data_IF_589713413162
#
_entry.id   IF_589713413162
#
_cell.length_a   1.000
_cell.length_b   1.000
_cell.length_c   1.000
_cell.angle_alpha   90.00
_cell.angle_beta   90.00
_cell.angle_gamma   90.00
#
_symmetry.space_group_name_H-M   'P 1'
#
loop_
_entity.id
_entity.type
_entity.pdbx_description
1 polymer ?
#
# COMPACT_ATOMS: atom_id res chain seq x y z
N UNK A 1 -49.62 0.03 7.84
CA UNK A 1 -49.30 1.71 7.67
C UNK A 1 -48.00 1.68 7.76
N UNK A 2 -47.46 1.89 6.30
CA UNK A 2 -46.05 2.20 6.34
C UNK A 2 -44.93 3.03 6.52
N UNK A 3 -44.15 3.13 6.88
CA UNK A 3 -43.30 4.37 7.11
C UNK A 3 -42.93 5.20 5.96
N UNK A 4 -42.97 6.67 6.55
CA UNK A 4 -43.38 8.15 5.21
C UNK A 4 -41.98 7.71 4.29
N UNK A 5 -40.74 7.87 4.88
CA UNK A 5 -39.67 7.53 3.95
C UNK A 5 -39.22 5.79 4.10
N UNK A 6 -39.48 4.93 3.62
CA UNK A 6 -38.74 3.70 3.41
C UNK A 6 -37.20 4.34 3.55
N UNK A 7 -36.55 3.88 4.12
CA UNK A 7 -34.85 4.24 3.64
C UNK A 7 -34.36 4.01 2.18
N UNK A 8 -32.94 4.07 1.76
CA UNK A 8 -32.53 3.41 0.39
C UNK A 8 -32.74 2.16 0.40
N UNK A 9 -33.12 1.72 -0.34
CA UNK A 9 -33.49 0.52 -0.59
C UNK A 9 -32.80 0.37 -1.70
N UNK A 10 -31.38 -0.64 -1.46
CA UNK A 10 -30.20 -0.92 -2.56
C UNK A 10 -31.16 -1.96 -3.60
N UNK A 11 -30.49 -1.84 -4.78
CA UNK A 11 -31.26 -2.19 -5.61
C UNK A 11 -30.69 -3.84 -5.88
N UNK A 12 -32.51 -4.89 -6.50
CA UNK A 12 -32.34 -6.02 -6.46
C UNK A 12 -30.49 -7.00 -6.98
N UNK A 13 -30.29 -8.08 -6.22
CA UNK A 13 -29.03 -8.20 -6.94
C UNK A 13 -28.48 -8.68 -8.09
N UNK A 14 -29.68 -8.65 -8.67
CA UNK A 14 -29.56 -8.60 -10.53
C UNK A 14 -29.71 -7.25 -11.47
N UNK A 15 -29.87 -6.08 -10.42
CA UNK A 15 -29.26 -4.94 -10.61
C UNK A 15 -28.49 -3.97 -10.07
N UNK A 16 -27.52 -4.83 -9.21
CA UNK A 16 -26.77 -4.09 -8.69
C UNK A 16 -25.15 -4.65 -9.53
N UNK A 17 -24.51 -2.97 -9.63
CA UNK A 17 -23.25 -3.19 -10.74
C UNK A 17 -22.00 -4.56 -10.15
N UNK A 18 -21.18 -4.77 -11.14
CA UNK A 18 -20.09 -6.22 -10.49
C UNK A 18 -19.34 -5.60 -9.37
N UNK A 19 -19.14 -3.97 -9.29
CA UNK A 19 -18.70 -3.70 -8.27
C UNK A 19 -18.86 -3.34 -6.88
N UNK A 20 -20.53 -4.12 -6.83
CA UNK A 20 -21.19 -4.44 -5.65
C UNK A 20 -21.36 -5.83 -5.37
N UNK A 21 -21.25 -6.64 -6.14
CA UNK A 21 -21.49 -7.97 -6.08
C UNK A 21 -20.50 -8.65 -6.20
N UNK A 22 -19.54 -9.01 -6.71
CA UNK A 22 -18.13 -10.06 -7.03
C UNK A 22 -17.30 -9.44 -7.42
N UNK A 23 -17.12 -8.55 -8.18
CA UNK A 23 -15.62 -8.12 -8.64
C UNK A 23 -15.27 -7.57 -7.70
N UNK A 24 -13.49 -8.55 -7.66
CA UNK A 24 -12.54 -8.36 -6.73
C UNK A 24 -12.23 -6.70 -6.26
N UNK A 25 -12.64 -6.17 -5.27
CA UNK A 25 -11.95 -4.65 -4.81
C UNK A 25 -10.97 -4.09 -5.35
N UNK A 26 -10.31 -4.84 -6.06
CA UNK A 26 -8.80 -4.49 -6.71
C UNK A 26 -8.71 -5.44 -7.81
N UNK A 27 -9.09 -5.28 -9.58
CA UNK A 27 -9.14 -5.96 -10.36
C UNK A 27 -7.83 -5.72 -10.59
N UNK A 28 -7.15 -4.45 -10.62
CA UNK A 28 -6.22 -3.73 -11.35
C UNK A 28 -5.37 -3.62 -9.92
N UNK A 29 -5.25 -4.31 -9.17
CA UNK A 29 -3.69 -3.90 -8.25
C UNK A 29 -2.74 -3.31 -8.07
N UNK A 30 -2.33 -3.74 -9.81
CA UNK A 30 -1.00 -2.33 -9.62
C UNK A 30 -1.59 -1.11 -10.35
N UNK A 31 -2.56 -0.37 -10.64
CA UNK A 31 -2.99 0.36 -11.21
C UNK A 31 -3.88 1.19 -10.00
N UNK A 32 -3.78 0.97 -8.95
CA UNK A 32 -4.67 1.51 -7.64
C UNK A 32 -4.25 2.89 -7.15
N UNK A 33 -3.25 3.54 -7.98
CA UNK A 33 -2.28 4.94 -8.02
C UNK A 33 -1.48 4.65 -6.62
N UNK A 34 -1.04 3.42 -6.05
CA UNK A 34 -0.09 3.29 -5.41
C UNK A 34 1.19 3.44 -5.62
N UNK A 35 1.56 3.04 -6.69
CA UNK A 35 3.22 2.74 -7.58
C UNK A 35 3.26 4.35 -7.96
N UNK A 36 4.33 4.89 -7.84
CA UNK A 36 5.20 5.76 -8.93
C UNK A 36 4.92 5.38 -10.54
N UNK A 37 4.28 6.36 -11.22
CA UNK A 37 3.88 5.91 -12.59
C UNK A 37 5.17 5.38 -13.05
N UNK A 38 4.29 4.14 -14.46
CA UNK A 38 5.77 2.98 -14.92
C UNK A 38 6.89 3.90 -15.63
N UNK A 39 6.57 5.23 -15.94
CA UNK A 39 7.51 5.86 -17.09
C UNK A 39 8.94 6.31 -15.90
N UNK A 40 8.84 6.38 -14.82
CA UNK A 40 9.89 6.68 -13.94
C UNK A 40 9.54 6.09 -12.47
N UNK A 41 9.41 4.89 -11.86
CA UNK A 41 9.21 4.02 -11.32
C UNK A 41 10.45 4.22 -10.28
N UNK A 42 11.57 3.70 -10.97
CA UNK A 42 12.66 3.32 -10.72
C UNK A 42 13.58 4.71 -10.28
N UNK A 43 13.41 5.83 -11.00
CA UNK A 43 14.18 7.22 -10.42
C UNK A 43 13.00 7.56 -9.00
N UNK A 44 12.09 7.57 -9.56
CA UNK A 44 11.31 8.09 -7.76
C UNK A 44 11.32 6.93 -6.78
N UNK A 45 11.80 5.73 -6.85
CA UNK A 45 12.38 4.64 -5.79
C UNK A 45 13.41 4.86 -5.35
N UNK A 46 14.87 5.39 -6.44
CA UNK A 46 16.22 5.95 -6.21
C UNK A 46 16.06 7.14 -5.28
N UNK A 47 15.50 8.29 -5.53
CA UNK A 47 14.87 9.07 -4.71
C UNK A 47 14.27 9.10 -3.44
N UNK A 48 13.61 8.60 -3.38
CA UNK A 48 13.05 7.65 -2.26
C UNK A 48 14.07 7.54 -1.25
N UNK A 49 14.72 6.01 -1.83
CA UNK A 49 15.71 5.75 -1.21
C UNK A 49 17.24 6.39 -0.33
N UNK A 50 17.14 7.45 -1.60
CA UNK A 50 18.45 8.56 -1.34
C UNK A 50 17.98 9.69 -0.28
N UNK A 51 16.38 9.91 -0.38
CA UNK A 51 16.38 10.86 1.34
C UNK A 51 15.68 10.23 2.55
N UNK A 52 15.90 8.84 2.61
CA UNK A 52 16.48 7.77 3.50
C UNK A 52 17.70 7.82 4.60
N UNK A 53 17.70 8.54 5.58
CA UNK A 53 18.79 8.19 6.06
C UNK A 53 19.35 6.58 6.85
N UNK A 54 20.43 6.28 6.48
CA UNK A 54 20.73 4.84 7.03
C UNK A 54 20.53 4.65 8.36
N UNK A 55 19.79 3.69 8.79
CA UNK A 55 19.70 3.30 10.16
C UNK A 55 20.67 3.35 11.25
N UNK A 56 20.28 3.77 12.51
CA UNK A 56 21.25 4.82 13.49
C UNK A 56 21.58 3.45 13.77
N UNK A 57 22.91 3.68 14.17
CA UNK A 57 24.71 2.59 14.21
C UNK A 57 23.64 2.03 15.58
N UNK A 58 24.12 1.06 15.99
CA UNK A 58 24.19 0.20 17.22
C UNK A 58 24.92 0.62 18.51
N UNK A 59 24.87 1.24 19.42
CA UNK A 59 25.63 1.27 20.01
C UNK A 59 26.72 0.22 20.48
N UNK A 60 26.54 -0.67 20.70
CA UNK A 60 27.67 -1.97 20.46
C UNK A 60 28.71 -2.68 19.40
N UNK A 61 27.99 -1.45 18.31
CA UNK A 61 28.59 -1.87 16.58
C UNK A 61 29.87 -2.17 16.54
N UNK A 62 30.63 -0.85 17.39
CA UNK A 62 31.93 -0.93 17.07
C UNK A 62 32.99 -2.09 18.16
N UNK A 63 31.85 -2.22 19.15
CA UNK A 63 32.54 -2.85 20.64
C UNK A 63 32.50 -4.54 19.75
N UNK A 64 31.08 -5.05 18.99
CA UNK A 64 31.17 -6.05 18.07
C UNK A 64 32.40 -6.22 17.17
N UNK A 65 32.53 -5.25 16.80
CA UNK A 65 33.26 -5.38 15.64
C UNK A 65 34.82 -5.35 16.05
N UNK A 66 35.22 -4.60 16.86
CA UNK A 66 36.37 -5.20 17.56
C UNK A 66 36.87 -6.74 18.10
N UNK A 67 35.66 -7.29 18.83
CA UNK A 67 35.58 -8.65 19.34
C UNK A 67 35.71 -9.41 18.34
N UNK A 68 34.74 -9.25 17.26
CA UNK A 68 34.63 -10.19 16.05
C UNK A 68 35.54 -9.85 15.06
N UNK A 69 36.12 -8.77 14.93
CA UNK A 69 37.50 -8.78 13.73
C UNK A 69 38.53 -9.58 13.97
N UNK A 70 38.38 -11.07 12.97
CA UNK A 70 40.06 -11.58 13.43
C UNK A 70 40.89 -11.08 13.37
N UNK A 71 42.15 -10.09 13.49
CA UNK A 71 43.47 -9.65 13.37
C UNK A 71 43.81 -10.91 12.57
#
# INVERSE_FOLDING_TARGET
MSAPNAGRQSPDPERQTGAQQQDPVASNVNEQGGAPSQGNAKEASDDQKASLSSNPTHPLEKFAEEKTSKK
#
